data_IF_019115437534
#
_entry.id   IF_019115437534
#
_cell.length_a   1.000
_cell.length_b   1.000
_cell.length_c   1.000
_cell.angle_alpha   90.00
_cell.angle_beta   90.00
_cell.angle_gamma   90.00
#
_symmetry.space_group_name_H-M   'P 1'
#
loop_
_entity.id
_entity.type
_entity.pdbx_description
1 polymer ?
#
# COMPACT_ATOMS: atom_id res chain seq x y z
N UNK A 1 9.82 -27.33 59.65
CA UNK A 1 9.45 -28.19 58.57
C UNK A 1 8.53 -27.24 57.64
N UNK A 2 6.91 -26.72 58.26
CA UNK A 2 6.01 -26.00 57.31
C UNK A 2 6.13 -25.08 56.29
N UNK A 3 7.28 -24.60 57.29
CA UNK A 3 7.55 -22.83 56.66
C UNK A 3 8.45 -23.04 55.53
N UNK A 4 9.71 -24.55 55.58
CA UNK A 4 10.20 -24.66 54.37
C UNK A 4 9.66 -25.07 53.33
N UNK A 5 8.95 -25.54 53.65
CA UNK A 5 7.93 -26.09 52.40
C UNK A 5 7.29 -24.70 51.36
N UNK A 6 6.53 -24.00 52.50
CA UNK A 6 6.38 -22.62 51.58
C UNK A 6 7.19 -22.16 51.14
N UNK A 7 8.54 -21.87 51.70
CA UNK A 7 9.52 -20.78 50.71
C UNK A 7 9.80 -21.86 49.65
N UNK A 8 10.08 -23.50 49.45
CA UNK A 8 9.95 -23.90 48.20
C UNK A 8 9.38 -24.09 47.12
N UNK A 9 7.80 -23.97 48.01
CA UNK A 9 6.49 -23.45 46.88
C UNK A 9 6.84 -22.35 46.27
N UNK A 10 7.60 -21.24 47.04
CA UNK A 10 7.33 -19.43 46.57
C UNK A 10 8.74 -19.56 45.57
N UNK A 11 9.51 -20.53 45.94
CA UNK A 11 11.07 -20.02 44.94
C UNK A 11 10.46 -21.38 43.53
N UNK A 12 9.98 -22.26 43.48
CA UNK A 12 9.47 -22.84 42.41
C UNK A 12 8.45 -22.10 41.68
N UNK A 13 7.89 -21.30 41.78
CA UNK A 13 6.68 -20.85 41.35
C UNK A 13 7.44 -19.25 40.50
N UNK A 14 8.41 -18.67 41.07
CA UNK A 14 9.82 -17.63 40.19
C UNK A 14 10.17 -18.21 39.09
N UNK A 15 10.08 -19.29 38.71
CA UNK A 15 10.71 -20.14 37.71
C UNK A 15 10.62 -19.77 36.22
N UNK A 16 8.73 -19.87 36.44
CA UNK A 16 7.87 -19.72 35.32
C UNK A 16 7.93 -18.48 34.74
N UNK A 17 8.49 -17.57 35.06
CA UNK A 17 7.64 -16.22 34.18
C UNK A 17 8.97 -16.07 33.09
N UNK A 18 8.16 -16.79 31.87
CA UNK A 18 8.30 -16.77 30.21
C UNK A 18 7.74 -15.69 30.03
N UNK A 19 8.10 -14.04 29.99
CA UNK A 19 7.29 -12.95 29.35
C UNK A 19 7.95 -13.55 27.56
N UNK A 20 6.13 -13.47 27.25
CA UNK A 20 6.23 -13.79 25.80
C UNK A 20 6.99 -12.30 25.37
N UNK A 21 8.17 -12.45 24.16
CA UNK A 21 8.66 -11.36 23.68
C UNK A 21 7.30 -10.85 22.51
N UNK A 22 7.01 -9.59 22.39
CA UNK A 22 6.04 -9.47 21.43
C UNK A 22 6.61 -8.44 20.37
N UNK A 23 6.11 -8.11 19.34
CA UNK A 23 6.47 -6.97 18.76
C UNK A 23 5.43 -6.22 18.03
N UNK A 24 6.17 -5.26 17.03
CA UNK A 24 4.90 -4.30 16.19
C UNK A 24 5.41 -4.00 15.11
N UNK A 25 4.22 -3.50 14.50
CA UNK A 25 4.82 -2.91 13.16
C UNK A 25 4.12 -1.92 13.15
N UNK A 26 4.78 -0.42 12.58
CA UNK A 26 4.71 0.45 12.31
C UNK A 26 4.60 0.70 10.74
N UNK A 27 2.82 1.62 10.78
CA UNK A 27 2.77 1.76 9.29
C UNK A 27 2.02 3.22 8.82
N UNK A 28 2.65 4.04 8.03
CA UNK A 28 2.54 5.79 7.66
C UNK A 28 2.38 5.59 6.69
N UNK A 29 1.41 6.49 6.08
CA UNK A 29 0.74 6.64 4.52
C UNK A 29 2.28 7.96 4.03
N UNK A 30 2.45 8.10 3.23
CA UNK A 30 3.23 8.77 2.38
C UNK A 30 2.30 10.25 2.29
N UNK A 31 1.11 10.20 1.97
CA UNK A 31 0.17 11.31 1.73
C UNK A 31 -0.44 12.03 2.84
N UNK A 32 -0.03 11.91 4.33
CA UNK A 32 -0.56 11.97 5.51
C UNK A 32 -1.68 11.82 6.19
N UNK A 33 -2.43 10.67 5.08
CA UNK A 33 -3.71 10.59 5.49
C UNK A 33 -4.22 9.70 5.73
N UNK A 34 -5.32 9.48 6.67
CA UNK A 34 -5.88 8.88 7.59
C UNK A 34 -6.54 6.91 6.81
N UNK A 35 -6.35 6.46 7.36
CA UNK A 35 -6.74 5.15 6.77
C UNK A 35 -7.05 4.17 8.10
N UNK A 36 -7.31 2.58 7.80
CA UNK A 36 -7.74 1.60 8.89
C UNK A 36 -6.79 0.36 8.03
N UNK A 37 -6.40 -0.46 9.27
CA UNK A 37 -5.74 -1.83 8.97
C UNK A 37 -6.53 -2.68 9.62
N UNK A 38 -7.09 -4.10 8.93
CA UNK A 38 -7.69 -5.06 9.50
C UNK A 38 -6.77 -5.98 9.62
N UNK A 39 -6.53 -6.70 10.80
CA UNK A 39 -5.85 -7.85 11.06
C UNK A 39 -5.95 -8.83 11.94
N UNK A 40 -6.57 -10.11 11.79
CA UNK A 40 -7.21 -11.30 12.42
C UNK A 40 -8.61 -10.98 12.80
N UNK A 41 -9.15 -10.45 12.19
CA UNK A 41 -10.70 -9.93 12.01
C UNK A 41 -10.88 -8.76 13.02
N UNK A 42 -10.13 -8.08 13.51
CA UNK A 42 -9.80 -6.54 14.37
C UNK A 42 -9.45 -5.35 13.15
N UNK A 43 -10.12 -4.50 13.53
CA UNK A 43 -10.45 -2.96 11.90
C UNK A 43 -9.27 -2.24 13.59
N UNK A 44 -8.49 -1.63 13.15
CA UNK A 44 -7.67 -0.86 13.69
C UNK A 44 -7.36 0.55 13.30
N UNK A 45 -7.87 1.45 13.30
CA UNK A 45 -7.83 2.93 12.85
C UNK A 45 -6.37 3.80 12.85
N UNK A 46 -6.29 4.29 11.88
CA UNK A 46 -4.45 5.25 12.12
C UNK A 46 -5.06 6.51 12.50
N UNK A 47 -4.40 7.12 13.07
CA UNK A 47 -4.11 8.60 13.56
C UNK A 47 -4.73 9.56 12.41
N UNK A 48 -5.16 10.64 12.99
CA UNK A 48 -5.43 11.48 11.28
C UNK A 48 -4.18 12.07 10.88
N UNK A 49 -2.97 12.06 11.07
CA UNK A 49 -1.91 11.99 10.50
C UNK A 49 -1.22 10.89 9.63
N UNK A 50 -2.49 10.08 9.48
CA UNK A 50 -1.93 8.92 8.82
C UNK A 50 -0.62 7.96 8.99
N UNK A 51 -0.71 7.81 10.35
CA UNK A 51 -0.22 6.39 11.26
C UNK A 51 -1.09 5.73 11.69
N UNK A 52 -0.06 4.42 12.33
CA UNK A 52 -0.56 3.43 13.04
C UNK A 52 0.10 2.47 13.79
N UNK A 53 0.37 2.15 14.78
CA UNK A 53 1.05 1.16 15.27
C UNK A 53 0.09 -0.03 15.96
N UNK A 54 0.60 -1.56 15.09
CA UNK A 54 0.22 -2.89 15.37
C UNK A 54 0.68 -3.10 16.59
N UNK A 55 0.23 -3.68 17.68
CA UNK A 55 1.06 -4.05 18.69
C UNK A 55 0.26 -5.42 19.26
N UNK A 56 1.59 -6.07 20.20
CA UNK A 56 0.88 -7.24 20.43
C UNK A 56 1.16 -8.41 19.16
N UNK A 57 2.30 -8.38 18.63
CA UNK A 57 2.19 -9.24 17.14
C UNK A 57 3.34 -10.20 18.16
N UNK A 58 2.97 -12.01 17.43
CA UNK A 58 3.94 -12.60 17.31
C UNK A 58 4.77 -12.99 16.50
N UNK A 59 5.92 -13.36 16.42
CA UNK A 59 6.64 -14.23 15.25
C UNK A 59 6.09 -14.93 14.14
N UNK A 60 5.04 -14.86 13.72
CA UNK A 60 4.27 -15.15 12.32
C UNK A 60 4.28 -14.14 11.29
N UNK A 61 3.02 -15.08 10.31
CA UNK A 61 3.08 -14.02 9.12
C UNK A 61 1.78 -13.44 9.65
N UNK A 62 1.28 -12.17 8.93
CA UNK A 62 0.07 -11.57 9.16
C UNK A 62 -0.87 -10.60 7.93
N UNK A 63 -1.99 -11.42 7.31
CA UNK A 63 -1.89 -10.71 6.27
C UNK A 63 -2.82 -9.49 6.46
N UNK A 64 -2.59 -8.09 5.95
CA UNK A 64 -3.31 -6.98 6.70
C UNK A 64 -4.20 -6.53 5.56
N UNK A 65 -5.26 -6.33 5.42
CA UNK A 65 -6.11 -5.14 4.71
C UNK A 65 -6.51 -4.33 5.04
N UNK A 66 -5.44 -3.50 4.40
CA UNK A 66 -6.03 -1.40 4.29
C UNK A 66 -6.48 -0.96 3.15
N UNK A 67 -7.33 -0.33 4.22
CA UNK A 67 -8.43 0.76 3.72
C UNK A 67 -8.36 2.07 3.63
N UNK A 68 -9.18 2.80 3.30
CA UNK A 68 -9.43 4.29 3.84
C UNK A 68 -10.79 4.73 3.81
N UNK A 69 -10.73 5.95 4.55
CA UNK A 69 -12.42 6.29 5.02
C UNK A 69 -13.17 6.51 3.41
N UNK A 70 -14.65 6.94 3.64
CA UNK A 70 -15.80 6.73 2.38
C UNK A 70 -15.26 5.94 1.47
N UNK A 71 -14.55 4.88 1.52
CA UNK A 71 -13.88 4.18 0.18
C UNK A 71 -13.53 4.71 -1.05
N UNK A 72 -12.14 5.61 -0.61
CA UNK A 72 -11.97 6.62 -1.84
C UNK A 72 -10.91 5.85 -2.99
N UNK A 73 -10.73 4.29 -2.28
CA UNK A 73 -9.90 3.56 -2.63
C UNK A 73 -10.34 2.16 -2.36
N UNK A 74 -9.95 1.02 -2.92
CA UNK A 74 -10.36 -0.11 -2.92
C UNK A 74 -9.58 -0.56 -1.78
N UNK A 75 -9.66 -1.98 -0.91
CA UNK A 75 -8.94 -2.62 -0.38
C UNK A 75 -7.88 -2.70 -0.66
N UNK A 76 -6.68 -2.71 0.20
CA UNK A 76 -5.37 -3.19 -0.17
C UNK A 76 -4.96 -4.32 0.64
N UNK A 77 -4.75 -5.21 0.19
CA UNK A 77 -4.13 -6.37 0.96
C UNK A 77 -2.36 -6.73 0.90
N UNK A 78 -1.81 -7.40 2.17
CA UNK A 78 -0.63 -7.20 2.08
C UNK A 78 -0.02 -8.39 2.86
N UNK A 79 0.86 -9.04 2.86
CA UNK A 79 1.60 -10.25 3.70
C UNK A 79 2.89 -9.89 4.40
N UNK A 80 3.09 -9.62 5.72
CA UNK A 80 3.74 -9.05 6.33
C UNK A 80 4.61 -9.97 7.44
N UNK A 81 5.41 -10.28 7.25
CA UNK A 81 6.40 -11.25 7.99
C UNK A 81 6.95 -10.47 9.25
N UNK A 82 6.58 -11.24 10.47
CA UNK A 82 7.02 -10.23 11.86
C UNK A 82 7.54 -11.42 11.94
N UNK A 83 9.25 -11.28 11.92
CA UNK A 83 10.81 -12.16 12.30
C UNK A 83 11.42 -11.60 13.35
N UNK A 84 10.83 -12.11 14.52
CA UNK A 84 11.76 -11.61 16.06
C UNK A 84 12.50 -10.25 15.89
N UNK A 85 11.24 -9.37 15.01
CA UNK A 85 12.21 -8.14 14.97
C UNK A 85 11.06 -7.29 14.47
N UNK A 86 10.95 -5.62 14.91
CA UNK A 86 9.75 -4.96 14.66
C UNK A 86 10.16 -4.13 13.50
N UNK A 87 8.88 -3.82 12.84
CA UNK A 87 9.70 -3.20 11.42
C UNK A 87 8.27 -2.02 11.26
N UNK A 88 8.29 -1.36 10.13
CA UNK A 88 8.19 -0.33 9.91
C UNK A 88 7.93 0.05 8.28
N UNK A 89 6.84 0.53 8.48
CA UNK A 89 6.37 0.47 6.63
C UNK A 89 6.26 1.85 6.35
N UNK A 90 6.21 2.29 4.88
CA UNK A 90 5.46 3.39 4.61
C UNK A 90 4.61 2.88 3.12
N UNK A 91 3.09 3.34 3.45
CA UNK A 91 2.20 3.34 2.65
C UNK A 91 2.07 4.26 1.24
N UNK A 92 2.32 3.71 0.16
CA UNK A 92 2.93 4.80 -1.01
C UNK A 92 1.41 4.16 -2.17
N UNK A 93 1.27 5.37 -2.55
CA UNK A 93 0.78 5.42 -3.82
C UNK A 93 1.39 5.73 -5.29
N UNK A 94 1.60 4.75 -6.07
CA UNK A 94 2.41 4.42 -7.39
C UNK A 94 1.16 4.81 -8.26
N UNK A 95 0.07 5.72 -7.60
CA UNK A 95 -0.67 5.85 -9.46
C UNK A 95 -1.47 4.38 -10.16
N UNK A 96 -1.18 4.41 -10.80
CA UNK A 96 -1.78 3.56 -11.93
C UNK A 96 -1.41 2.22 -11.47
N UNK A 97 0.19 1.87 -10.79
CA UNK A 97 0.31 0.58 -10.15
C UNK A 97 -0.30 0.16 -9.21
N UNK A 98 -1.15 1.32 -8.39
CA UNK A 98 -1.90 1.04 -7.29
C UNK A 98 -0.72 0.70 -6.07
N UNK A 99 -1.13 0.62 -4.96
CA UNK A 99 -0.84 0.55 -3.45
C UNK A 99 0.66 -0.21 -3.18
N UNK A 100 2.17 0.86 -2.70
CA UNK A 100 2.97 -0.57 -2.16
C UNK A 100 3.21 -0.30 -0.81
N UNK A 101 3.68 -1.12 -0.39
CA UNK A 101 4.41 -1.30 1.15
C UNK A 101 5.98 -0.93 1.18
N UNK A 102 6.33 -0.09 1.31
CA UNK A 102 7.93 0.47 1.26
C UNK A 102 8.44 0.05 2.65
N UNK A 103 9.11 -0.84 2.77
CA UNK A 103 10.36 -1.67 4.19
C UNK A 103 11.18 -0.47 4.22
N UNK A 104 11.01 0.73 5.73
CA UNK A 104 11.91 1.39 5.67
C UNK A 104 13.18 0.72 6.37
N UNK A 105 13.87 -0.26 6.91
CA UNK A 105 14.75 -1.43 7.17
C UNK A 105 15.19 -1.81 5.88
N UNK A 106 14.45 -2.61 4.96
CA UNK A 106 14.82 -3.35 3.96
C UNK A 106 15.36 -2.22 2.41
N UNK A 107 14.37 -1.52 2.53
CA UNK A 107 14.07 -0.40 1.39
C UNK A 107 13.25 -1.29 0.38
N UNK A 108 12.53 -2.35 0.67
CA UNK A 108 12.04 -3.33 -0.06
C UNK A 108 10.78 -2.53 -0.47
N UNK A 109 10.16 -2.92 -2.05
CA UNK A 109 8.49 -2.50 -1.95
C UNK A 109 8.24 -3.82 -2.15
N UNK A 110 6.81 -3.95 -1.50
CA UNK A 110 5.92 -4.82 -1.65
C UNK A 110 4.43 -4.28 -1.87
N UNK A 111 4.14 -4.29 -3.44
CA UNK A 111 2.99 -4.78 -4.35
C UNK A 111 1.79 -4.89 -3.61
N UNK A 112 0.61 -4.40 -3.72
CA UNK A 112 -0.78 -4.86 -3.06
C UNK A 112 -0.95 -6.15 -3.57
N UNK A 113 -1.85 -7.01 -2.96
CA UNK A 113 -2.20 -8.44 -3.19
C UNK A 113 -3.69 -7.83 -3.94
N UNK A 114 -3.67 -7.97 -5.22
CA UNK A 114 -4.76 -7.75 -5.88
C UNK A 114 -5.59 -9.23 -6.20
N UNK A 115 -6.63 -9.58 -6.17
CA UNK A 115 -7.49 -10.45 -5.98
C UNK A 115 -6.58 -11.63 -7.15
N UNK A 116 -6.48 -12.91 -7.19
CA UNK A 116 -6.10 -13.80 -7.98
C UNK A 116 -4.27 -14.31 -7.79
N UNK A 117 -3.57 -13.48 -6.76
CA UNK A 117 -2.46 -14.20 -6.54
C UNK A 117 -2.13 -14.65 -5.31
N UNK A 118 -2.64 -16.12 -5.35
CA UNK A 118 -2.47 -17.09 -4.06
C UNK A 118 -0.92 -16.96 -3.46
N UNK A 119 -1.45 -16.97 -1.97
CA UNK A 119 -0.65 -16.74 -1.37
C UNK A 119 0.65 -17.82 -1.83
N UNK A 120 1.80 -17.05 -2.48
CA UNK A 120 3.09 -17.67 -2.21
C UNK A 120 4.12 -17.10 -3.34
N UNK A 121 4.21 -15.62 -3.06
CA UNK A 121 5.37 -15.38 -4.12
C UNK A 121 6.30 -15.46 -3.46
N UNK A 122 7.46 -16.36 -3.93
CA UNK A 122 8.49 -16.68 -3.53
C UNK A 122 9.34 -15.55 -4.15
N UNK A 123 11.11 -15.42 -3.85
CA UNK A 123 11.44 -14.44 -4.83
C UNK A 123 11.38 -14.96 -6.62
N UNK A 124 11.38 -14.31 -7.15
CA UNK A 124 11.67 -14.62 -8.88
C UNK A 124 13.33 -14.56 -8.81
N UNK A 125 13.79 -16.60 -9.33
CA UNK A 125 14.58 -16.71 -9.33
C UNK A 125 14.49 -17.31 -10.46
N UNK A 126 15.57 -16.84 -11.51
CA UNK A 126 15.55 -16.84 -13.34
C UNK A 126 15.04 -18.77 -13.43
N UNK A 127 14.08 -18.03 -14.78
CA UNK A 127 13.97 -19.24 -15.62
C UNK A 127 14.58 -20.89 -15.94
N UNK A 128 14.52 -21.63 -14.39
CA UNK A 128 14.84 -23.28 -14.77
C UNK A 128 14.60 -23.95 -13.75
N UNK A 129 13.45 -23.50 -12.93
CA UNK A 129 13.01 -24.59 -11.98
C UNK A 129 12.03 -24.71 -12.44
N UNK A 130 11.67 -26.49 -12.93
CA UNK A 130 10.20 -26.78 -12.92
C UNK A 130 10.60 -27.90 -11.55
N UNK A 131 9.36 -27.06 -10.70
CA UNK A 131 8.78 -28.03 -9.31
C UNK A 131 9.15 -29.45 -9.50
N UNK A 132 9.43 -30.22 -7.95
CA UNK A 132 9.46 -31.15 -7.74
C UNK A 132 8.14 -31.72 -7.93
N UNK A 133 7.11 -31.14 -7.89
CA UNK A 133 5.70 -31.69 -7.99
C UNK A 133 5.47 -31.81 -9.39
N UNK A 134 5.99 -31.19 -10.05
CA UNK A 134 5.79 -30.47 -11.38
C UNK A 134 6.46 -31.97 -12.36
N UNK A 135 7.56 -32.29 -12.19
CA UNK A 135 8.65 -33.51 -12.01
C UNK A 135 8.11 -34.88 -11.83
N UNK A 136 7.31 -34.75 -10.17
CA UNK A 136 6.46 -36.08 -10.25
C UNK A 136 5.36 -36.66 -10.97
N UNK A 137 4.66 -35.58 -11.23
CA UNK A 137 3.66 -35.67 -12.15
C UNK A 137 3.78 -36.02 -13.43
N UNK A 138 5.03 -34.85 -14.37
CA UNK A 138 5.55 -35.56 -15.39
C UNK A 138 6.05 -36.84 -15.50
N UNK A 139 6.32 -37.78 -14.83
CA UNK A 139 7.06 -38.94 -14.53
C UNK A 139 6.04 -39.89 -14.28
N UNK A 140 5.00 -39.29 -13.13
CA UNK A 140 3.78 -40.23 -13.00
C UNK A 140 2.61 -40.74 -14.35
N UNK A 141 2.79 -39.63 -15.29
CA UNK A 141 1.73 -39.51 -16.87
C UNK A 141 3.00 -39.96 -17.54
N UNK A 142 3.67 -40.26 -17.36
CA UNK A 142 5.22 -40.09 -18.89
C UNK A 142 4.75 -39.22 -19.77
N UNK A 143 4.65 -38.02 -19.04
CA UNK A 143 4.51 -36.85 -20.18
C UNK A 143 5.04 -35.83 -20.08
N UNK A 144 6.30 -35.54 -21.02
CA UNK A 144 7.04 -34.44 -20.44
C UNK A 144 6.58 -32.84 -20.84
N UNK A 145 5.37 -32.92 -21.36
CA UNK A 145 5.07 -31.93 -22.41
C UNK A 145 4.32 -31.03 -20.87
N UNK A 146 3.71 -31.40 -19.80
CA UNK A 146 3.52 -30.97 -18.70
C UNK A 146 4.77 -29.99 -18.32
N UNK A 147 5.88 -29.85 -18.69
CA UNK A 147 7.06 -29.07 -17.95
C UNK A 147 6.86 -27.44 -19.00
N UNK A 148 6.32 -27.62 -20.30
CA UNK A 148 6.31 -26.71 -20.78
C UNK A 148 4.81 -26.08 -20.58
N UNK A 149 4.95 -24.48 -20.26
CA UNK A 149 4.05 -23.39 -20.64
C UNK A 149 3.35 -23.47 -21.93
N UNK A 150 1.72 -23.83 -21.95
CA UNK A 150 1.23 -23.38 -23.32
C UNK A 150 1.22 -22.33 -23.43
N UNK A 151 1.83 -22.22 -24.89
CA UNK A 151 1.73 -21.10 -25.55
C UNK A 151 0.46 -20.84 -26.18
N UNK A 152 -0.31 -19.76 -26.05
CA UNK A 152 -1.75 -19.33 -26.27
C UNK A 152 -1.49 -18.63 -27.37
N UNK A 153 -1.91 -19.31 -28.81
CA UNK A 153 -1.83 -18.84 -30.13
C UNK A 153 -2.02 -17.10 -29.79
N UNK A 154 -1.20 -16.60 -30.42
CA UNK A 154 -1.48 -15.30 -30.80
C UNK A 154 -2.50 -15.20 -31.78
N UNK A 155 -3.87 -14.54 -31.57
CA UNK A 155 -4.91 -14.39 -32.44
C UNK A 155 -4.40 -13.13 -33.16
N UNK A 156 -3.77 -13.34 -34.19
CA UNK A 156 -3.52 -12.27 -35.12
C UNK A 156 -4.62 -11.27 -35.67
N UNK A 157 -5.05 -10.13 -34.76
CA UNK A 157 -6.26 -8.91 -35.19
C UNK A 157 -5.54 -8.83 -36.35
N UNK A 158 -6.37 -8.86 -37.69
CA UNK A 158 -6.90 -8.77 -39.12
C UNK A 158 -7.29 -7.42 -38.75
N UNK A 159 -6.55 -6.09 -39.77
CA UNK A 159 -6.50 -4.78 -40.01
C UNK A 159 -7.71 -5.19 -40.74
N UNK A 160 -8.69 -4.33 -40.83
CA UNK A 160 -9.60 -3.50 -41.51
C UNK A 160 -8.65 -2.54 -42.43
N UNK A 161 -8.97 -2.63 -43.85
CA UNK A 161 -8.34 -1.86 -44.68
C UNK A 161 -9.61 -0.74 -45.02
N UNK A 162 -9.06 0.27 -44.28
CA UNK A 162 -10.20 1.62 -44.83
C UNK A 162 -9.30 2.09 -45.39
N UNK A 163 -9.79 2.39 -46.57
CA UNK A 163 -9.27 3.30 -47.86
C UNK A 163 -9.49 4.61 -47.31
N UNK A 164 -8.47 5.54 -47.36
CA UNK A 164 -9.26 6.90 -47.10
C UNK A 164 -9.51 7.48 -48.53
N UNK A 165 -10.64 8.03 -49.11
CA UNK A 165 -11.36 8.67 -50.21
C UNK A 165 -11.93 10.11 -49.40
N UNK A 166 -11.22 11.17 -49.25
CA UNK A 166 -11.26 12.55 -49.46
C UNK A 166 -12.71 13.18 -48.79
N UNK A 167 -11.87 14.51 -47.95
CA UNK A 167 -13.18 15.32 -47.38
C UNK A 167 -12.94 16.36 -48.39
N UNK A 168 -13.70 16.93 -49.11
CA UNK A 168 -13.85 18.35 -49.90
C UNK A 168 -13.88 19.65 -48.82
N UNK A 169 -12.96 20.36 -49.42
CA UNK A 169 -12.38 21.70 -48.58
C UNK A 169 -13.55 23.18 -49.01
N UNK A 170 -14.27 23.53 -48.03
CA UNK A 170 -14.94 24.86 -48.51
C UNK A 170 -16.04 24.72 -47.33
N UNK A 171 -16.29 25.96 -46.64
CA UNK A 171 -16.16 27.49 -47.00
C UNK A 171 -16.18 28.30 -45.47
N UNK A 172 -15.34 29.05 -44.78
CA UNK A 172 -15.90 29.99 -43.54
C UNK A 172 -15.37 31.11 -44.34
N UNK A 173 -16.84 31.77 -44.57
CA UNK A 173 -16.51 33.63 -45.03
C UNK A 173 -16.55 34.28 -43.32
N UNK A 174 -15.37 34.87 -43.48
CA UNK A 174 -15.01 36.47 -42.52
C UNK A 174 -16.01 37.02 -42.35
N UNK A 175 -16.48 37.41 -40.87
CA UNK A 175 -16.72 38.75 -40.70
C UNK A 175 -15.81 39.49 -38.84
N UNK A 176 -14.88 39.79 -38.63
CA UNK A 176 -14.44 40.89 -38.55
C UNK A 176 -14.78 41.61 -36.99
N UNK A 177 -14.02 42.14 -36.60
CA UNK A 177 -13.68 42.69 -35.84
C UNK A 177 -14.36 42.98 -34.26
N UNK A 178 -13.55 43.16 -33.37
CA UNK A 178 -13.32 44.20 -32.03
C UNK A 178 -12.19 43.83 -31.48
N UNK A 179 -10.91 44.62 -31.77
CA UNK A 179 -9.87 44.30 -30.87
C UNK A 179 -9.47 46.04 -30.76
N UNK A 180 -9.60 45.96 -29.21
CA UNK A 180 -9.08 47.25 -28.56
C UNK A 180 -8.62 47.04 -26.92
N UNK A 181 -7.42 46.69 -26.95
CA UNK A 181 -6.32 46.69 -25.77
C UNK A 181 -5.91 47.91 -25.93
N UNK A 182 -6.16 48.11 -24.03
CA UNK A 182 -5.32 49.37 -23.39
C UNK A 182 -4.91 48.59 -21.86
N UNK A 183 -3.59 48.77 -21.96
CA UNK A 183 -3.04 48.69 -20.95
C UNK A 183 -2.59 49.86 -19.99
N UNK A 184 -2.59 49.42 -18.29
CA UNK A 184 -0.91 49.93 -17.47
C UNK A 184 -1.45 50.43 -15.93
N UNK A 185 -0.47 50.21 -15.49
CA UNK A 185 -0.01 50.98 -14.16
C UNK A 185 -0.96 50.91 -12.86
N UNK A 186 -0.32 49.86 -11.94
CA UNK A 186 0.58 50.16 -10.51
C UNK A 186 0.36 51.56 -10.01
N UNK A 187 0.15 51.18 -8.92
CA UNK A 187 0.85 51.92 -7.31
C UNK A 187 -0.15 51.47 -6.46
N UNK A 188 0.00 50.93 -5.19
CA UNK A 188 0.95 51.28 -3.84
C UNK A 188 0.46 51.82 -2.54
N UNK A 189 1.02 51.58 -1.95
CA UNK A 189 -0.11 51.63 -0.61
C UNK A 189 -0.14 52.95 0.17
N UNK A 190 -0.81 53.50 1.56
CA UNK A 190 -0.06 53.46 2.54
C UNK A 190 -1.37 53.03 3.61
N UNK A 191 -1.10 51.85 4.81
CA UNK A 191 -0.72 52.32 6.22
C UNK A 191 -1.04 53.59 6.92
N UNK A 192 -1.27 53.24 7.65
CA UNK A 192 -2.43 53.68 8.78
C UNK A 192 -3.50 53.91 9.56
N UNK A 193 -3.72 53.52 10.86
CA UNK A 193 -3.38 53.79 12.09
C UNK A 193 -3.91 53.16 13.56
N UNK A 194 -3.63 52.90 14.42
CA UNK A 194 -4.06 52.52 15.76
C UNK A 194 -5.34 53.52 16.46
N UNK A 195 -5.96 52.64 17.54
CA UNK A 195 -6.08 53.22 18.23
C UNK A 195 -7.26 51.74 19.10
N UNK A 196 -7.06 50.99 20.02
CA UNK A 196 -6.94 51.88 21.54
C UNK A 196 -7.82 52.03 22.05
N UNK A 197 -8.81 51.56 22.94
CA UNK A 197 -9.61 51.44 23.88
C UNK A 197 -9.01 50.65 25.10
N UNK A 198 -9.17 50.90 26.02
CA UNK A 198 -8.55 50.10 27.40
C UNK A 198 -9.54 50.69 28.94
N UNK A 199 -10.24 49.62 29.27
CA UNK A 199 -10.74 49.89 30.26
C UNK A 199 -10.85 51.12 31.52
N UNK A 200 -12.11 50.90 31.99
CA UNK A 200 -12.22 51.91 33.13
C UNK A 200 -14.01 51.47 33.38
N UNK A 201 -14.80 51.38 34.31
CA UNK A 201 -14.28 51.22 35.71
C UNK A 201 -15.01 52.24 36.29
N UNK A 202 -16.48 52.31 36.71
CA UNK A 202 -17.05 53.24 37.50
C UNK A 202 -19.15 52.46 37.50
#
# INVERSE_FOLDING_TARGET
MKKIHLCLLFSLSLFTASSQKVYFVYIQTEGEQPFYVKINEKLNSSTATGYIILSKLLDSSYNLSIGFPQGKWPEQNFSVKVNKTDHGYLLKNLGEKGWGLFDLQTMAMQMAITGNASTEQRPVMDSKDISPFTELLSKAADDPSLKEKPSIPKVEEKKPDVAVREIPKEIIPEVTASVATQQDKIDEKPVGKKKGSRSKGN
#
